data_IF_407218326697
#
_entry.id   IF_407218326697
#
_cell.length_a   1.000
_cell.length_b   1.000
_cell.length_c   1.000
_cell.angle_alpha   90.00
_cell.angle_beta   90.00
_cell.angle_gamma   90.00
#
_symmetry.space_group_name_H-M   'P 1'
#
loop_
_entity.id
_entity.type
_entity.pdbx_description
1 polymer ?
#
# COMPACT_ATOMS: atom_id res chain seq x y z
N UNK A 1 -3.06 2.97 -17.44
CA UNK A 1 -3.85 2.68 -17.96
C UNK A 1 -5.55 3.92 -18.07
N UNK A 2 -5.71 3.97 -19.50
CA UNK A 2 -6.17 5.10 -19.74
C UNK A 2 -7.69 4.65 -19.39
N UNK A 3 -8.23 5.40 -18.59
CA UNK A 3 -9.61 4.97 -18.42
C UNK A 3 -10.21 6.42 -19.35
N UNK A 4 -11.24 6.42 -20.16
CA UNK A 4 -11.70 7.07 -20.50
C UNK A 4 -13.15 7.61 -20.15
N UNK A 5 -13.52 7.96 -19.04
CA UNK A 5 -15.00 8.01 -18.53
C UNK A 5 -15.26 8.90 -18.06
N UNK A 6 -16.59 9.57 -17.13
CA UNK A 6 -16.91 10.88 -16.61
C UNK A 6 -16.03 11.05 -15.17
N UNK A 7 -15.11 12.09 -14.65
CA UNK A 7 -14.13 12.09 -13.82
C UNK A 7 -15.29 11.57 -12.16
N UNK A 8 -16.31 11.47 -11.96
CA UNK A 8 -16.61 10.70 -10.75
C UNK A 8 -16.53 8.95 -10.95
N UNK A 9 -16.95 8.71 -12.05
CA UNK A 9 -16.89 7.46 -12.26
C UNK A 9 -15.48 6.90 -12.81
N UNK A 10 -14.54 7.80 -12.65
CA UNK A 10 -13.65 7.54 -12.92
C UNK A 10 -12.24 7.63 -11.67
N UNK A 11 -12.64 8.15 -10.67
CA UNK A 11 -12.15 7.81 -8.93
C UNK A 11 -12.28 7.09 -8.54
N UNK A 12 -13.98 6.29 -8.55
CA UNK A 12 -14.36 5.67 -7.87
C UNK A 12 -13.39 4.04 -8.51
N UNK A 13 -13.28 4.05 -9.46
CA UNK A 13 -12.70 3.20 -10.58
C UNK A 13 -11.63 2.88 -9.52
N UNK A 14 -11.09 3.99 -9.65
CA UNK A 14 -9.07 4.09 -9.30
C UNK A 14 -8.96 3.54 -7.82
N UNK A 15 -9.85 4.13 -6.54
CA UNK A 15 -10.02 3.31 -5.98
C UNK A 15 -10.44 2.40 -5.44
N UNK A 16 -11.71 1.48 -5.95
CA UNK A 16 -11.88 0.13 -6.28
C UNK A 16 -10.87 -0.70 -6.73
N UNK A 17 -9.81 -0.02 -7.79
CA UNK A 17 -8.70 -0.79 -8.67
C UNK A 17 -7.94 -0.91 -7.29
N UNK A 18 -7.61 0.29 -6.63
CA UNK A 18 -6.38 -0.12 -5.24
C UNK A 18 -6.99 -0.86 -4.25
N UNK A 19 -8.10 -0.90 -3.90
CA UNK A 19 -8.45 -1.96 -3.10
C UNK A 19 -8.71 -3.28 -3.48
N UNK A 20 -8.59 -3.54 -4.77
CA UNK A 20 -8.29 -4.61 -5.27
C UNK A 20 -6.88 -5.22 -5.22
N UNK A 21 -5.58 -3.97 -5.53
CA UNK A 21 -4.41 -4.47 -5.03
C UNK A 21 -4.25 -4.32 -3.72
N UNK A 22 -5.17 -4.07 -3.03
CA UNK A 22 -4.94 -4.04 -1.37
C UNK A 22 -4.97 -5.23 -1.24
N UNK A 23 -6.24 -5.94 -1.62
CA UNK A 23 -6.70 -7.28 -1.41
C UNK A 23 -5.77 -8.56 -2.11
N UNK A 24 -5.14 -8.12 -3.12
CA UNK A 24 -4.23 -8.86 -3.38
C UNK A 24 -2.99 -9.09 -2.74
N UNK A 25 -2.53 -8.12 -2.20
CA UNK A 25 -1.61 -7.91 -1.42
C UNK A 25 -1.65 -8.65 -0.29
N UNK A 26 -3.21 -8.38 0.45
CA UNK A 26 -3.47 -8.90 1.61
C UNK A 26 -3.26 -10.58 1.27
N UNK A 27 -4.05 -10.73 0.50
CA UNK A 27 -3.89 -12.53 0.13
C UNK A 27 -2.56 -12.71 0.15
N UNK A 28 -1.26 -12.60 -0.30
CA UNK A 28 -0.36 -12.97 -0.18
C UNK A 28 0.28 -13.02 1.46
N UNK A 29 -0.21 -11.94 1.86
CA UNK A 29 0.28 -12.06 3.65
C UNK A 29 -0.30 -13.06 4.07
N UNK A 30 -1.81 -13.09 3.75
CA UNK A 30 -2.31 -13.77 4.52
C UNK A 30 -1.91 -15.63 4.11
N UNK A 31 -2.04 -15.98 2.87
CA UNK A 31 -1.23 -16.94 2.56
C UNK A 31 0.31 -17.41 3.12
N UNK A 32 0.82 -16.41 3.05
CA UNK A 32 2.28 -16.48 3.85
C UNK A 32 2.66 -17.00 4.76
N UNK A 33 1.33 -16.13 6.23
CA UNK A 33 1.41 -16.62 7.30
C UNK A 33 0.33 -17.80 7.63
N UNK A 34 -0.03 -18.77 6.44
CA UNK A 34 -0.87 -19.59 6.84
C UNK A 34 0.48 -21.19 6.16
N UNK A 35 0.78 -20.81 5.71
CA UNK A 35 2.22 -21.35 5.10
C UNK A 35 3.29 -21.15 5.27
N UNK A 36 4.01 -20.35 6.06
CA UNK A 36 5.67 -20.03 6.47
C UNK A 36 6.14 -20.87 6.64
N UNK A 37 5.76 -21.88 7.18
CA UNK A 37 6.52 -23.07 7.96
C UNK A 37 7.09 -24.02 6.55
N UNK A 38 6.66 -23.77 5.19
CA UNK A 38 6.77 -24.55 4.55
C UNK A 38 7.95 -23.33 2.97
N UNK A 39 7.34 -22.30 3.62
CA UNK A 39 8.07 -21.39 2.70
C UNK A 39 9.18 -20.97 3.17
N UNK A 40 9.82 -21.08 4.09
CA UNK A 40 10.83 -20.92 4.85
C UNK A 40 12.63 -21.34 3.75
N UNK A 41 11.95 -22.88 3.58
CA UNK A 41 12.98 -23.28 3.05
C UNK A 41 13.21 -22.79 0.96
N UNK A 42 12.50 -21.85 1.00
CA UNK A 42 12.69 -21.44 -0.32
C UNK A 42 12.77 -19.83 0.09
N UNK A 43 13.06 -19.14 1.14
CA UNK A 43 14.07 -17.85 1.48
C UNK A 43 12.52 -16.88 1.09
N UNK A 44 10.69 -17.69 1.24
CA UNK A 44 10.40 -16.73 1.12
C UNK A 44 9.81 -15.86 2.64
N UNK A 45 9.84 -14.56 2.35
CA UNK A 45 9.92 -13.74 3.63
C UNK A 45 8.56 -13.21 3.43
N UNK A 46 8.34 -12.49 5.07
CA UNK A 46 6.99 -11.69 4.91
C UNK A 46 6.92 -10.90 3.99
N UNK A 47 5.46 -10.78 3.47
CA UNK A 47 5.90 -9.74 2.27
C UNK A 47 5.58 -8.12 2.46
N UNK A 48 6.08 -7.45 1.49
CA UNK A 48 6.16 -6.27 1.74
C UNK A 48 5.47 -5.40 0.09
N UNK A 49 4.70 -4.20 0.57
CA UNK A 49 4.01 -3.54 -0.79
C UNK A 49 4.96 -2.32 -1.05
N UNK A 50 5.33 -2.06 -1.94
CA UNK A 50 6.65 -0.99 -2.35
C UNK A 50 5.91 -0.42 -3.84
N UNK A 51 5.28 0.94 -3.26
CA UNK A 51 5.33 1.75 -4.01
C UNK A 51 6.34 2.87 -4.65
N UNK A 52 6.35 3.19 -6.08
CA UNK A 52 7.35 3.87 -6.44
C UNK A 52 6.76 5.09 -7.14
N UNK A 53 6.55 6.38 -6.73
CA UNK A 53 6.47 7.53 -7.51
C UNK A 53 7.69 8.26 -8.12
N UNK A 54 7.05 9.13 -9.35
CA UNK A 54 7.84 9.90 -9.97
C UNK A 54 8.22 11.25 -9.61
N UNK A 55 7.01 11.79 -8.29
CA UNK A 55 6.68 13.18 -8.35
C UNK A 55 6.40 13.17 -6.19
N UNK A 56 7.39 13.68 -5.82
CA UNK A 56 7.09 14.09 -4.31
C UNK A 56 6.77 15.11 -3.66
N UNK A 57 6.48 16.46 -4.82
CA UNK A 57 6.05 17.27 -3.79
C UNK A 57 5.13 17.84 -5.08
N UNK A 58 4.12 18.94 -4.52
CA UNK A 58 3.30 19.37 -4.97
C UNK A 58 1.62 18.87 -4.92
N UNK A 59 0.66 18.77 -4.90
CA UNK A 59 -1.11 18.74 -4.66
C UNK A 59 -1.11 17.33 -5.99
N UNK A 60 -0.25 17.19 -6.56
CA UNK A 60 -0.12 16.53 -7.65
C UNK A 60 0.74 15.07 -7.42
N UNK A 61 1.43 15.02 -5.92
CA UNK A 61 2.22 14.02 -6.00
C UNK A 61 1.97 12.79 -6.39
N UNK A 62 2.19 12.29 -6.51
CA UNK A 62 2.32 10.34 -6.34
C UNK A 62 1.82 9.44 -5.34
N UNK A 63 2.75 10.19 -4.10
CA UNK A 63 3.15 9.48 -3.34
C UNK A 63 2.10 9.87 -2.46
N UNK A 64 1.10 11.49 -2.47
CA UNK A 64 0.39 11.78 -1.55
C UNK A 64 -0.63 11.04 -2.34
N UNK A 65 -1.09 10.91 -3.18
CA UNK A 65 -2.43 9.59 -3.79
C UNK A 65 -2.44 8.49 -3.15
N UNK A 66 -1.44 7.84 -2.64
CA UNK A 66 -1.17 6.41 -1.89
C UNK A 66 -1.41 6.49 -0.65
N UNK A 67 -1.24 7.68 0.09
CA UNK A 67 -1.46 8.35 0.87
C UNK A 67 -3.36 8.40 1.66
N UNK A 68 -3.45 9.10 0.22
CA UNK A 68 -4.83 9.57 0.29
C UNK A 68 -6.29 8.20 0.04
N UNK A 69 -5.43 7.85 -0.81
CA UNK A 69 -6.09 6.02 -0.71
C UNK A 69 -5.80 4.92 0.50
N UNK A 70 -5.04 5.17 0.45
CA UNK A 70 -4.57 4.49 1.80
C UNK A 70 -5.73 5.19 3.17
N UNK A 71 -5.59 6.10 3.07
CA UNK A 71 -6.51 6.99 4.70
C UNK A 71 -7.99 6.81 4.26
N UNK A 72 -8.68 6.65 2.51
CA UNK A 72 -10.02 6.79 1.98
C UNK A 72 -9.98 5.17 2.60
N UNK A 73 -9.52 3.95 2.33
CA UNK A 73 -9.76 2.86 2.66
C UNK A 73 -10.04 2.64 4.23
N UNK A 74 -9.48 3.34 5.06
CA UNK A 74 -9.46 3.24 6.43
C UNK A 74 -10.88 4.19 6.97
N UNK A 75 -11.28 5.58 6.05
CA UNK A 75 -12.51 6.22 6.38
C UNK A 75 -13.52 6.10 6.29
N UNK A 76 -13.88 4.93 4.74
CA UNK A 76 -15.13 4.81 4.22
C UNK A 76 -15.24 3.05 4.22
N UNK A 77 -15.46 2.95 5.47
CA UNK A 77 -15.46 1.54 5.94
C UNK A 77 -16.78 0.50 5.28
N UNK A 78 -18.17 1.36 4.97
CA UNK A 78 -18.97 0.58 4.22
C UNK A 78 -18.76 0.60 2.72
N UNK A 79 -18.33 1.89 2.13
CA UNK A 79 -17.79 1.27 0.25
C UNK A 79 -17.09 0.01 0.84
N UNK A 80 -15.92 0.39 1.40
CA UNK A 80 -14.95 -1.00 1.13
C UNK A 80 -15.32 -2.27 1.36
N UNK A 81 -16.61 -2.21 2.26
CA UNK A 81 -16.76 -3.57 2.37
C UNK A 81 -17.26 -4.00 0.91
N UNK A 82 -18.22 -3.14 0.76
CA UNK A 82 -18.84 -3.69 -0.69
C UNK A 82 -17.87 -3.95 -1.70
N UNK A 83 -17.10 -3.34 -2.07
CA UNK A 83 -15.50 -3.48 -3.15
C UNK A 83 -15.20 -4.90 -2.53
N UNK A 84 -14.81 -4.98 -1.34
CA UNK A 84 -14.34 -6.62 -0.68
C UNK A 84 -15.09 -7.67 -1.33
N UNK A 85 -16.75 -7.64 -0.58
CA UNK A 85 -17.31 -8.82 -1.31
C UNK A 85 -17.93 -8.51 -2.78
N UNK A 86 -17.75 -8.32 -3.65
CA UNK A 86 -17.79 -7.84 -5.14
C UNK A 86 -16.70 -8.87 -5.02
N UNK A 87 -15.73 -8.17 -4.77
CA UNK A 87 -13.95 -9.30 -5.46
C UNK A 87 -13.95 -10.45 -4.85
N UNK A 88 -13.90 -10.54 -3.72
CA UNK A 88 -13.83 -12.08 -3.44
C UNK A 88 -15.59 -12.82 -4.12
N UNK A 89 -16.45 -12.47 -4.52
CA UNK A 89 -17.49 -13.00 -5.08
C UNK A 89 -17.10 -13.07 -6.50
N UNK A 90 -15.95 -12.86 -6.71
CA UNK A 90 -15.62 -12.66 -8.17
C UNK A 90 -17.05 -11.52 -9.49
N UNK A 91 -17.35 -10.54 -8.89
CA UNK A 91 -18.34 -9.84 -9.44
C UNK A 91 -17.55 -8.07 -9.72
N UNK A 92 -16.59 -8.03 -8.75
CA UNK A 92 -16.05 -6.63 -9.61
C UNK A 92 -15.57 -6.38 -10.77
N UNK A 93 -16.53 -5.37 -11.56
CA UNK A 93 -16.30 -5.04 -12.71
C UNK A 93 -15.33 -4.22 -13.13
N UNK A 94 -14.23 -4.87 -12.56
CA UNK A 94 -12.95 -3.85 -13.53
C UNK A 94 -12.07 -4.53 -14.56
N UNK A 95 -12.68 -3.91 -15.50
CA UNK A 95 -12.78 -4.12 -16.68
C UNK A 95 -11.46 -3.77 -17.29
N UNK A 96 -10.46 -4.51 -18.43
CA UNK A 96 -9.35 -4.05 -19.37
C UNK A 96 -9.89 -3.44 -20.65
N UNK A 97 -9.45 -2.79 -21.54
CA UNK A 97 -9.24 -2.40 -22.42
C UNK A 97 -10.67 -3.64 -23.41
N UNK A 98 -10.11 -4.46 -22.97
CA UNK A 98 -10.93 -5.51 -23.94
C UNK A 98 -12.55 -5.96 -23.19
N UNK A 99 -12.58 -5.58 -22.15
CA UNK A 99 -13.87 -5.63 -21.10
C UNK A 99 -13.47 -6.91 -20.94
N UNK A 100 -12.55 -7.73 -19.98
CA UNK A 100 -12.28 -8.73 -19.67
C UNK A 100 -12.33 -8.14 -18.11
N UNK A 101 -12.67 -9.03 -17.19
CA UNK A 101 -12.92 -8.66 -15.57
C UNK A 101 -11.00 -8.87 -14.98
N UNK A 102 -9.89 -7.85 -15.13
CA UNK A 102 -8.87 -7.61 -15.20
C UNK A 102 -8.22 -8.75 -13.20
N UNK A 103 -9.35 -8.86 -12.53
CA UNK A 103 -9.29 -9.64 -11.30
C UNK A 103 -10.07 -10.88 -11.14
N UNK A 104 -10.79 -11.55 -12.50
CA UNK A 104 -11.41 -13.01 -12.42
C UNK A 104 -10.49 -13.66 -11.72
N UNK A 105 -11.22 -14.23 -11.16
CA UNK A 105 -10.49 -15.61 -9.73
C UNK A 105 -9.36 -15.79 -9.35
N UNK A 106 -9.25 -14.34 -9.01
CA UNK A 106 -7.47 -13.99 -8.57
C UNK A 106 -8.14 -13.87 -6.92
N UNK A 107 -8.89 -14.18 -6.57
CA UNK A 107 -9.61 -13.98 -4.86
C UNK A 107 -10.15 -15.38 -4.53
N UNK A 108 -9.59 -16.52 -5.18
CA UNK A 108 -10.68 -17.99 -4.96
C UNK A 108 -9.89 -18.03 -3.27
N UNK A 109 -8.81 -17.76 -3.03
CA UNK A 109 -8.29 -18.38 -1.72
C UNK A 109 -8.77 -17.64 -0.76
N UNK A 110 -9.54 -16.43 -1.01
CA UNK A 110 -10.16 -15.98 -0.07
C UNK A 110 -12.05 -16.38 0.02
N UNK A 111 -12.34 -16.94 -0.60
CA UNK A 111 -13.58 -17.18 -0.69
C UNK A 111 -14.08 -17.55 0.59
N UNK A 112 -13.48 -18.33 1.26
CA UNK A 112 -14.25 -18.27 2.68
C UNK A 112 -14.35 -17.14 3.61
N UNK A 113 -14.15 -16.09 3.08
CA UNK A 113 -14.43 -14.64 3.43
C UNK A 113 -15.39 -14.14 2.75
N UNK A 114 -16.37 -14.68 2.04
CA UNK A 114 -17.66 -13.95 1.21
C UNK A 114 -18.85 -14.10 2.15
N UNK A 115 -19.08 -14.90 3.13
CA UNK A 115 -20.02 -14.59 4.58
C UNK A 115 -19.78 -13.84 5.35
N UNK A 116 -18.64 -13.44 5.42
CA UNK A 116 -18.30 -12.53 6.69
C UNK A 116 -16.95 -11.67 6.21
N UNK A 117 -17.09 -10.63 5.70
CA UNK A 117 -16.63 -9.72 5.36
C UNK A 117 -16.15 -8.68 6.35
N UNK A 118 -17.08 -8.32 7.22
CA UNK A 118 -16.45 -7.87 8.83
C UNK A 118 -15.60 -8.18 9.15
N UNK A 119 -15.39 -9.66 9.45
CA UNK A 119 -14.44 -10.42 9.53
C UNK A 119 -13.19 -10.06 8.70
N UNK A 120 -12.91 -10.14 7.32
CA UNK A 120 -12.15 -10.39 6.33
C UNK A 120 -11.10 -8.77 6.35
N UNK A 121 -12.36 -7.76 6.41
CA UNK A 121 -12.11 -6.03 6.91
C UNK A 121 -11.13 -5.88 8.16
N UNK A 122 -11.61 -6.59 9.08
CA UNK A 122 -11.00 -6.30 10.91
C UNK A 122 -9.72 -7.32 10.27
N UNK A 123 -9.40 -8.55 9.83
CA UNK A 123 -8.30 -9.07 9.66
C UNK A 123 -7.14 -8.08 8.78
N UNK A 124 -7.57 -7.33 7.38
CA UNK A 124 -7.27 -7.02 6.73
C UNK A 124 -6.29 -5.36 7.94
N UNK A 125 -7.16 -5.32 8.54
CA UNK A 125 -6.47 -4.07 9.69
C UNK A 125 -5.85 -4.33 10.46
N UNK A 126 -5.67 -5.67 10.93
CA UNK A 126 -4.94 -6.77 11.80
C UNK A 126 -3.49 -6.83 11.13
N UNK A 127 -3.37 -7.02 9.85
CA UNK A 127 -2.32 -7.91 9.42
C UNK A 127 -1.47 -7.04 8.50
N UNK A 128 -2.06 -5.91 7.71
CA UNK A 128 -1.43 -4.66 6.66
C UNK A 128 -1.71 -3.52 7.65
N UNK A 129 -2.06 -3.08 8.45
CA UNK A 129 -2.04 -1.68 9.17
C UNK A 129 -1.92 -1.71 11.02
N UNK A 130 -1.17 -3.21 11.16
CA UNK A 130 -1.10 -3.04 12.78
C UNK A 130 -2.09 -2.70 13.62
N UNK A 131 -3.43 -2.83 13.42
CA UNK A 131 -4.64 -1.78 14.08
C UNK A 131 -5.20 -3.24 14.17
N UNK A 132 -5.91 -2.96 15.46
CA UNK A 132 -7.20 -4.02 16.59
C UNK A 132 -8.59 -3.39 16.10
N UNK A 133 -8.68 -2.06 15.58
CA UNK A 133 -9.76 -1.08 15.20
C UNK A 133 -9.53 -0.13 14.08
N UNK A 134 -10.63 0.06 13.39
CA UNK A 134 -10.48 1.28 12.33
C UNK A 134 -10.41 2.43 13.02
N UNK A 135 -9.41 3.36 13.05
CA UNK A 135 -9.23 4.60 13.13
C UNK A 135 -8.57 5.28 12.12
N UNK A 136 -8.23 6.52 12.42
CA UNK A 136 -7.75 7.79 11.05
C UNK A 136 -6.57 7.44 10.76
N UNK A 137 -5.86 7.73 9.52
CA UNK A 137 -4.57 7.59 9.38
C UNK A 137 -4.14 8.60 9.83
N UNK A 138 -2.51 8.30 10.41
CA UNK A 138 -1.67 9.21 10.93
C UNK A 138 -0.36 9.56 9.96
N UNK A 139 0.06 10.45 9.74
CA UNK A 139 1.41 10.94 9.15
C UNK A 139 2.24 11.06 10.02
N UNK A 140 3.03 10.55 10.31
CA UNK A 140 4.14 10.41 11.11
C UNK A 140 5.59 11.16 10.93
N UNK A 141 5.84 12.37 11.07
CA UNK A 141 7.34 13.19 10.83
C UNK A 141 8.20 12.78 11.96
N UNK A 142 9.61 11.69 11.63
CA UNK A 142 10.32 11.34 12.36
C UNK A 142 11.92 12.33 12.41
N UNK A 143 11.73 13.33 13.50
CA UNK A 143 12.15 14.60 13.55
C UNK A 143 13.87 14.26 13.52
N UNK A 144 14.11 12.69 13.94
CA UNK A 144 15.46 12.05 14.14
C UNK A 144 16.36 11.33 12.51
N UNK A 145 14.91 11.20 11.70
CA UNK A 145 15.40 10.42 10.52
C UNK A 145 14.82 11.50 9.25
N UNK A 146 16.11 12.40 8.72
CA UNK A 146 15.63 13.17 7.63
C UNK A 146 15.51 12.30 6.61
N UNK A 147 13.97 12.37 5.59
CA UNK A 147 13.83 11.64 4.87
C UNK A 147 12.54 10.46 4.62
N UNK A 148 12.70 10.51 6.43
CA UNK A 148 11.88 9.19 6.57
C UNK A 148 10.01 9.93 7.33
N UNK A 149 9.11 9.64 6.94
CA UNK A 149 7.76 9.68 7.23
C UNK A 149 7.33 8.26 7.62
N UNK A 150 6.39 8.20 8.99
CA UNK A 150 5.73 6.50 9.13
C UNK A 150 4.47 6.85 8.52
N UNK A 151 3.59 6.40 8.62
CA UNK A 151 2.27 5.60 8.84
C UNK A 151 1.66 5.01 9.53
N UNK A 152 1.14 5.38 10.46
CA UNK A 152 -0.13 4.49 11.53
C UNK A 152 -1.36 4.68 11.46
N UNK A 153 -2.53 3.59 11.95
CA UNK A 153 -3.78 4.05 12.79
C UNK A 153 -3.39 4.42 13.70
N UNK A 154 -4.35 5.69 14.23
CA UNK A 154 -4.10 5.99 15.95
C UNK A 154 -2.91 5.88 16.10
N UNK A 155 -3.04 5.30 17.38
CA UNK A 155 -1.59 5.22 18.17
C UNK A 155 -1.33 3.62 18.05
N UNK A 156 -1.50 2.75 16.63
CA UNK A 156 -0.97 1.26 16.71
C UNK A 156 0.75 1.56 15.79
N UNK A 157 1.71 0.85 16.32
CA UNK A 157 2.75 0.17 15.44
C UNK A 157 2.76 1.00 13.95
N UNK A 158 3.39 1.75 13.85
CA UNK A 158 3.85 1.76 12.20
C UNK A 158 3.60 0.84 11.20
N UNK A 159 2.95 0.98 10.02
CA UNK A 159 2.77 -0.36 9.14
C UNK A 159 3.07 0.28 7.74
N UNK A 160 3.88 1.36 7.55
CA UNK A 160 4.25 2.25 6.44
C UNK A 160 5.19 2.80 6.85
N UNK A 161 6.20 3.24 6.02
CA UNK A 161 7.40 3.99 5.71
C UNK A 161 7.71 4.94 4.46
N UNK A 162 7.31 5.83 4.29
CA UNK A 162 7.66 6.79 3.25
C UNK A 162 9.32 7.61 3.45
N UNK A 163 9.54 7.05 2.43
CA UNK A 163 11.20 7.13 2.38
C UNK A 163 11.34 8.02 0.96
N UNK A 164 12.30 9.53 1.06
CA UNK A 164 11.87 10.76 0.26
C UNK A 164 12.94 11.97 0.59
N UNK A 165 13.56 12.58 -0.62
CA UNK A 165 14.41 13.36 -0.57
C UNK A 165 14.11 14.50 0.29
N UNK A 166 12.91 14.96 0.12
CA UNK A 166 12.26 16.10 0.77
C UNK A 166 10.90 15.61 1.52
N UNK A 167 11.27 15.64 2.67
CA UNK A 167 10.08 15.35 3.32
C UNK A 167 9.56 16.17 4.36
N UNK A 168 10.44 17.32 4.44
CA UNK A 168 9.73 18.88 5.03
C UNK A 168 8.86 18.79 4.00
N UNK A 169 9.15 19.43 2.92
CA UNK A 169 7.83 20.01 2.16
C UNK A 169 6.64 18.97 1.61
N UNK A 170 7.18 17.49 1.48
CA UNK A 170 5.67 16.70 1.73
C UNK A 170 4.99 16.97 2.71
N UNK A 171 5.91 17.08 4.04
CA UNK A 171 4.47 17.06 5.29
C UNK A 171 4.26 18.26 5.04
N UNK A 172 4.77 19.21 4.95
CA UNK A 172 3.86 20.42 4.84
C UNK A 172 2.93 20.59 4.01
N UNK A 173 3.00 20.23 2.81
CA UNK A 173 1.71 20.29 1.98
C UNK A 173 0.79 19.34 2.28
N UNK A 174 0.88 17.89 3.01
CA UNK A 174 0.07 16.90 3.31
C UNK A 174 -0.95 17.55 4.87
N UNK A 175 -0.20 18.01 5.40
CA UNK A 175 -0.13 18.50 6.99
C UNK A 175 -1.95 19.35 6.25
N UNK A 176 -2.09 20.20 5.51
CA UNK A 176 -3.08 20.72 4.59
C UNK A 176 -3.95 20.09 4.77
N UNK A 177 -4.37 18.76 4.10
CA UNK A 177 -5.21 18.05 3.97
C UNK A 177 -5.69 17.34 5.17
N UNK A 178 -6.99 17.66 5.03
CA UNK A 178 -8.26 17.19 5.91
C UNK A 178 -8.61 15.38 6.06
N UNK A 179 -7.74 14.84 5.12
CA UNK A 179 -8.26 13.22 4.70
C UNK A 179 -7.23 12.48 6.18
N UNK A 180 -6.51 13.11 6.47
CA UNK A 180 -5.74 12.27 7.86
C UNK A 180 -4.99 13.14 8.87
N UNK A 181 -4.69 12.66 9.37
CA UNK A 181 -4.06 13.41 10.77
C UNK A 181 -2.78 13.15 10.47
N UNK A 182 -1.77 14.75 11.04
CA UNK A 182 -0.53 14.81 11.00
C UNK A 182 -0.07 14.77 12.44
N UNK A 183 1.05 13.90 12.84
CA UNK A 183 2.10 14.32 13.51
C UNK A 183 3.91 14.48 13.85
N UNK A 184 4.37 14.85 14.70
CA UNK A 184 5.94 14.91 14.88
C UNK A 184 6.08 13.83 15.82
N UNK A 185 7.42 13.09 15.84
CA UNK A 185 7.70 12.41 16.95
C UNK A 185 9.39 12.62 16.66
N UNK A 186 9.43 13.24 17.90
CA UNK A 186 10.60 14.03 18.54
C UNK A 186 11.74 12.75 19.19
N UNK A 187 11.34 11.93 19.21
CA UNK A 187 11.88 10.45 20.05
C UNK A 187 12.10 9.33 19.04
N UNK A 188 11.20 9.32 17.50
CA UNK A 188 11.39 8.10 17.07
C UNK A 188 12.67 7.96 15.86
N UNK A 189 13.32 6.67 16.27
CA UNK A 189 14.65 6.14 15.47
C UNK A 189 14.54 6.02 13.65
N UNK A 190 15.20 5.68 13.09
CA UNK A 190 14.93 5.67 11.95
C UNK A 190 14.42 4.21 11.26
N UNK A 191 13.52 4.33 10.63
CA UNK A 191 12.77 2.86 9.90
C UNK A 191 13.28 2.48 8.75
N UNK A 192 13.79 2.60 8.39
CA UNK A 192 14.00 2.37 6.34
C UNK A 192 15.75 1.39 6.62
N UNK A 193 15.97 1.03 8.14
CA UNK A 193 17.44 0.05 8.36
C UNK A 193 16.22 -1.04 9.06
N UNK A 194 15.21 -0.76 9.42
CA UNK A 194 14.50 -2.14 9.95
C UNK A 194 13.39 -3.10 9.14
N UNK A 195 13.07 -2.57 7.94
CA UNK A 195 12.49 -3.19 6.74
C UNK A 195 13.14 -4.74 6.40
N UNK A 196 14.26 -4.89 6.70
CA UNK A 196 14.35 -6.14 6.22
C UNK A 196 14.84 -7.06 7.50
N UNK A 197 14.52 -6.24 8.73
CA UNK A 197 14.27 -7.60 10.24
C UNK A 197 13.18 -8.37 10.26
N UNK A 198 13.51 -9.58 10.74
CA UNK A 198 12.51 -10.38 10.92
C UNK A 198 10.98 -10.60 11.41
N UNK A 199 11.37 -9.62 12.37
CA UNK A 199 10.03 -8.94 13.12
C UNK A 199 9.53 -7.45 13.16
N UNK A 200 9.96 -7.03 11.81
CA UNK A 200 9.61 -6.12 10.91
C UNK A 200 7.96 -5.73 11.24
N UNK A 201 7.60 -4.82 11.41
CA UNK A 201 5.80 -4.46 11.50
C UNK A 201 5.40 -3.60 10.45
N UNK A 202 6.97 -3.40 9.23
CA UNK A 202 6.55 -2.30 8.21
C UNK A 202 5.88 -3.19 7.09
N UNK A 203 4.78 -3.14 5.99
CA UNK A 203 4.01 -3.76 5.50
C UNK A 203 4.21 -2.98 4.12
N UNK A 204 3.96 -1.61 4.39
CA UNK A 204 3.71 -0.98 2.96
C UNK A 204 5.16 0.16 2.98
N UNK A 205 5.92 0.13 2.12
CA UNK A 205 7.16 1.02 1.76
C UNK A 205 6.89 2.20 0.47
N UNK A 206 6.68 3.91 0.70
CA UNK A 206 6.38 4.51 -0.43
C UNK A 206 7.59 5.07 -0.69
N UNK A 207 7.93 5.31 -2.10
CA UNK A 207 9.21 6.37 -2.06
C UNK A 207 9.17 6.88 -3.42
N UNK A 208 10.34 7.46 -3.48
CA UNK A 208 10.92 7.99 -4.89
C UNK A 208 12.09 7.27 -5.31
N UNK A 209 12.43 7.38 -6.89
CA UNK A 209 13.05 6.27 -7.13
C UNK A 209 14.45 6.61 -7.07
N UNK A 210 15.06 7.15 -6.55
CA UNK A 210 16.14 7.75 -5.66
C UNK A 210 16.32 6.59 -4.47
N UNK A 211 15.28 6.53 -4.35
CA UNK A 211 15.58 4.92 -2.69
C UNK A 211 15.75 3.68 -3.32
N UNK A 212 15.51 3.74 -4.22
CA UNK A 212 15.22 2.61 -5.06
C UNK A 212 16.86 1.78 -5.43
N UNK A 213 17.67 2.83 -5.56
CA UNK A 213 19.20 2.69 -5.76
C UNK A 213 20.42 2.02 -4.37
N UNK A 214 20.70 0.86 -4.79
CA UNK A 214 21.67 0.62 -3.89
C UNK A 214 20.67 -0.37 -2.81
N UNK A 215 18.72 -0.48 -2.61
CA UNK A 215 18.31 -1.20 -2.07
C UNK A 215 17.83 -2.38 -2.47
N UNK A 216 17.73 -3.44 -1.60
CA UNK A 216 17.45 -4.98 -2.03
C UNK A 216 16.36 -5.52 -0.70
N UNK A 217 15.70 -6.33 -0.89
CA UNK A 217 14.73 -7.14 -0.06
C UNK A 217 13.89 -8.15 -0.63
N UNK A 218 14.61 -9.51 -0.17
CA UNK A 218 13.32 -10.60 -0.34
C UNK A 218 11.95 -10.27 0.13
N UNK A 219 11.25 -9.15 0.61
CA UNK A 219 10.37 -9.47 0.90
C UNK A 219 9.16 -8.78 -0.18
N UNK A 220 9.65 -8.38 -1.22
CA UNK A 220 8.98 -7.60 -2.09
C UNK A 220 8.19 -8.05 -2.57
N UNK A 221 6.75 -8.18 -2.80
CA UNK A 221 6.08 -9.48 -2.97
C UNK A 221 5.36 -8.16 -3.90
N UNK A 222 4.93 -7.14 -3.74
CA UNK A 222 3.83 -6.39 -4.73
C UNK A 222 4.11 -5.02 -4.68
N UNK A 223 4.80 -4.59 -5.86
CA UNK A 223 5.00 -2.94 -6.46
C UNK A 223 4.22 -2.16 -7.32
N UNK A 224 3.56 -1.21 -6.43
CA UNK A 224 2.49 0.07 -7.03
C UNK A 224 3.81 1.19 -7.99
N UNK A 225 3.82 0.92 -9.75
CA UNK A 225 4.35 1.84 -10.02
C UNK A 225 3.22 2.83 -10.87
N UNK A 226 3.65 4.35 -9.91
CA UNK A 226 2.90 5.72 -10.23
C UNK A 226 3.72 6.16 -11.50
N UNK A 227 2.71 6.89 -12.08
CA UNK A 227 3.38 7.78 -13.35
C UNK A 227 4.40 7.67 -13.75
N UNK A 228 5.00 6.32 -13.77
CA UNK A 228 6.33 6.21 -14.51
C UNK A 228 6.18 6.08 -16.17
N UNK A 229 6.90 6.62 -17.22
CA UNK A 229 6.78 7.04 -17.73
C UNK A 229 6.84 6.37 -19.19
N UNK A 230 6.42 5.75 -20.28
CA UNK A 230 6.96 4.60 -21.12
C UNK A 230 8.51 4.99 -21.78
N UNK A 231 9.50 5.84 -21.67
CA UNK A 231 11.03 5.53 -21.49
C UNK A 231 11.72 5.19 -20.79
N UNK A 232 10.85 4.43 -19.86
CA UNK A 232 11.68 3.71 -18.04
C UNK A 232 11.82 2.51 -17.96
N UNK A 233 11.57 1.60 -18.93
CA UNK A 233 10.99 0.19 -19.10
C UNK A 233 12.61 -0.16 -18.55
N UNK A 234 13.53 -0.05 -18.27
CA UNK A 234 15.45 -0.48 -17.89
C UNK A 234 14.90 -0.20 -16.70
N UNK A 235 14.42 1.20 -16.06
CA UNK A 235 14.87 1.11 -14.93
C UNK A 235 13.44 0.41 -13.67
N UNK A 236 12.31 0.21 -14.29
CA UNK A 236 11.14 -1.08 -13.50
C UNK A 236 11.55 -1.94 -14.20
N UNK A 237 12.58 -2.57 -14.96
CA UNK A 237 13.27 -4.15 -14.75
C UNK A 237 14.55 -4.40 -13.44
N UNK A 238 15.18 -3.01 -13.39
CA UNK A 238 16.24 -3.07 -12.60
C UNK A 238 15.43 -3.19 -10.98
N UNK A 239 14.16 -2.45 -10.96
CA UNK A 239 12.95 -2.72 -9.96
C UNK A 239 12.65 -3.69 -9.49
N UNK A 240 12.35 -4.94 -10.89
CA UNK A 240 12.12 -5.88 -10.18
C UNK A 240 12.93 -6.83 -9.72
N UNK A 241 14.05 -7.09 -10.66
CA UNK A 241 15.27 -7.41 -10.56
C UNK A 241 15.83 -7.21 -9.20
N UNK A 242 15.37 -6.63 -8.23
CA UNK A 242 15.87 -6.36 -6.50
C UNK A 242 15.18 -6.97 -5.68
N UNK A 243 13.70 -7.53 -6.27
CA UNK A 243 12.64 -8.01 -5.25
C UNK A 243 12.79 -9.38 -5.86
N UNK A 244 13.35 -10.43 -6.17
CA UNK A 244 13.78 -11.60 -6.69
C UNK A 244 14.95 -11.76 -6.29
#
# INVERSE_FOLDING_TARGET
>A
LNMNGEAYEQADNAQKYFTACLLSFYQQTWLWQNHHGKLNDFNIEKPLWVFVGNTVSGEDSDILEVVQFLSFFLNDEQTIKTWLKELVDDKAQLLDVKGNNIFQGRFNPLMGFSDNIDGLYTDILHKLFNANARQRLKLVNIKNSKGELALRVGDAEPFGLISIGDDSGFYKTAEELESFDSEADDFGGALFGTLNNKDSKLNVLIGSRKFTEGWSSWRVSTMGLLNMGQGEGSQIIQLFGRGV
#
